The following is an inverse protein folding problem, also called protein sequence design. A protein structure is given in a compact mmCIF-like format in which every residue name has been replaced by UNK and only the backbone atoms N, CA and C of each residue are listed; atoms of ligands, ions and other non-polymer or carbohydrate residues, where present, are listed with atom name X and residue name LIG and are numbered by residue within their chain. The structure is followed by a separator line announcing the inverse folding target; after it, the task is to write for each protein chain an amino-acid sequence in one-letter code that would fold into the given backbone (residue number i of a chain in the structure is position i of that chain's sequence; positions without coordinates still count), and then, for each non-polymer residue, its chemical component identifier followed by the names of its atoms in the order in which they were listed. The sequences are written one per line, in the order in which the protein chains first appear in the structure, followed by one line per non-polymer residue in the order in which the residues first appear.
data_IF_757162020239
#
_entry.id   IF_757162020239
#
_cell.length_a   1.000
_cell.length_b   1.000
_cell.length_c   1.000
_cell.angle_alpha   90.00
_cell.angle_beta   90.00
_cell.angle_gamma   90.00
#
_symmetry.space_group_name_H-M   'P 1'
#
loop_
_entity.id
_entity.type
_entity.pdbx_description
1 polymer ?
#
# COMPACT_ATOMS: atom_id res chain seq x y z
N UNK A 1 -5.60 -2.19 12.74
CA UNK A 1 -5.50 -1.40 11.28
C UNK A 1 -6.78 -2.53 10.53
N UNK A 2 -6.69 -1.29 9.46
CA UNK A 2 -7.95 -2.05 8.53
C UNK A 2 -7.30 -3.05 7.49
N UNK A 3 -5.90 -2.25 6.53
CA UNK A 3 -5.41 -3.29 6.19
C UNK A 3 -4.23 -2.63 5.77
N UNK A 4 -3.16 -3.17 4.86
CA UNK A 4 -1.84 -3.14 4.68
C UNK A 4 -1.12 -2.57 5.39
N UNK A 5 -1.22 -3.52 6.11
CA UNK A 5 0.13 -3.58 7.43
C UNK A 5 1.35 -3.87 7.68
N UNK A 6 1.82 -4.25 6.23
CA UNK A 6 3.37 -4.67 5.95
C UNK A 6 3.27 -3.15 4.84
N UNK A 7 2.51 -2.39 4.32
CA UNK A 7 2.57 -1.79 3.31
C UNK A 7 3.61 -0.51 3.36
N UNK A 8 4.46 0.60 2.74
CA UNK A 8 5.12 1.15 3.33
C UNK A 8 4.32 2.67 3.98
N UNK A 9 3.15 2.71 4.03
CA UNK A 9 1.93 3.30 4.68
C UNK A 9 2.13 3.28 5.82
N UNK A 10 2.43 1.87 6.66
CA UNK A 10 2.35 1.78 8.19
C UNK A 10 3.74 1.69 8.42
N UNK A 11 4.72 1.73 7.96
CA UNK A 11 6.11 1.55 8.21
C UNK A 11 6.16 2.59 9.89
N UNK A 12 5.99 3.88 9.59
CA UNK A 12 6.16 5.25 10.16
C UNK A 12 5.40 4.91 11.59
N UNK A 13 4.00 4.32 11.50
CA UNK A 13 3.09 3.87 12.69
C UNK A 13 3.76 3.17 13.55
N UNK A 14 4.21 1.72 12.82
CA UNK A 14 4.96 0.56 13.30
C UNK A 14 6.78 1.59 14.24
N UNK A 15 6.81 2.30 13.90
CA UNK A 15 8.49 2.52 14.06
C UNK A 15 7.80 3.59 15.45
N UNK A 16 6.57 4.54 15.30
CA UNK A 16 5.95 5.43 16.45
C UNK A 16 5.59 4.51 17.62
N UNK A 17 5.05 3.41 17.36
CA UNK A 17 4.44 2.40 18.61
C UNK A 17 5.83 2.10 19.49
N UNK A 18 6.46 1.07 18.56
CA UNK A 18 7.80 0.79 19.00
C UNK A 18 8.37 1.37 19.77
N UNK A 19 8.80 3.17 19.01
CA UNK A 19 9.50 4.33 20.31
C UNK A 19 8.86 4.63 21.06
N UNK A 20 7.36 3.99 21.67
CA UNK A 20 6.69 4.63 23.07
C UNK A 20 6.67 3.03 23.97
N UNK A 21 7.77 2.17 23.68
CA UNK A 21 8.17 0.60 24.24
C UNK A 21 9.12 0.78 25.19
N UNK A 22 9.95 1.48 25.52
CA UNK A 22 11.25 1.42 26.08
C UNK A 22 12.20 1.55 24.86
N UNK A 23 13.68 1.60 25.62
CA UNK A 23 14.79 1.55 24.32
C UNK A 23 14.83 0.52 23.50
N UNK A 24 15.05 0.38 22.57
CA UNK A 24 16.02 -0.91 21.57
C UNK A 24 17.38 -1.37 22.26
N UNK A 25 16.64 -2.85 21.93
CA UNK A 25 15.97 -3.72 21.16
C UNK A 25 14.52 -3.71 22.21
N UNK A 26 13.53 -3.80 21.28
CA UNK A 26 12.06 -4.13 21.73
C UNK A 26 11.56 -5.13 21.40
N UNK A 27 11.64 -6.08 22.81
CA UNK A 27 10.93 -7.29 21.51
C UNK A 27 9.32 -7.78 21.08
N UNK A 28 9.83 -8.03 20.02
CA UNK A 28 8.89 -7.75 19.20
C UNK A 28 8.80 -9.42 18.57
N UNK A 29 6.89 -9.83 18.63
CA UNK A 29 6.80 -10.93 17.60
C UNK A 29 5.48 -11.15 16.86
N UNK A 30 5.38 -11.77 16.02
CA UNK A 30 4.41 -12.13 14.92
C UNK A 30 3.54 -13.04 16.01
N UNK A 31 2.46 -13.14 15.73
CA UNK A 31 1.62 -14.29 16.44
C UNK A 31 0.88 -14.71 14.88
N UNK A 32 1.35 -16.00 14.49
CA UNK A 32 1.30 -16.71 12.92
C UNK A 32 -0.54 -17.21 12.89
N UNK A 33 -0.69 -17.29 14.22
CA UNK A 33 -2.51 -18.29 14.53
C UNK A 33 -3.04 -17.60 12.98
N UNK A 34 -3.49 -16.71 13.02
CA UNK A 34 -4.62 -16.45 11.92
C UNK A 34 -4.36 -16.82 10.37
N UNK A 35 -3.22 -17.17 9.94
CA UNK A 35 -2.96 -17.71 8.45
C UNK A 35 -2.38 -18.93 8.84
N UNK A 36 -2.35 -19.26 10.49
CA UNK A 36 -1.63 -20.77 10.45
C UNK A 36 -2.25 -21.76 10.16
N UNK A 37 -3.25 -21.93 9.24
CA UNK A 37 -4.12 -22.97 8.60
C UNK A 37 -3.62 -22.62 6.97
N UNK A 38 -2.57 -22.11 6.87
CA UNK A 38 -2.62 -21.83 5.18
C UNK A 38 -0.91 -22.81 5.01
N UNK A 39 -0.92 -23.14 3.78
CA UNK A 39 0.29 -23.87 3.23
C UNK A 39 1.35 -23.05 3.49
N UNK A 40 1.22 -22.02 3.24
CA UNK A 40 2.07 -20.85 2.67
C UNK A 40 2.61 -19.97 4.13
N UNK A 41 2.11 -20.78 5.52
CA UNK A 41 2.05 -19.57 6.74
C UNK A 41 4.09 -19.71 7.00
N UNK A 42 4.79 -20.30 6.06
CA UNK A 42 6.40 -20.11 6.79
C UNK A 42 6.64 -18.67 5.82
N UNK A 43 6.22 -18.90 4.75
CA UNK A 43 6.28 -17.64 3.67
C UNK A 43 5.65 -16.27 4.24
N UNK A 44 4.16 -16.28 4.68
CA UNK A 44 3.57 -14.92 5.28
C UNK A 44 4.62 -14.84 6.39
N UNK A 45 5.07 -15.99 6.90
CA UNK A 45 5.68 -15.17 8.58
C UNK A 45 7.01 -14.52 7.96
N UNK A 46 7.89 -15.25 6.86
CA UNK A 46 9.20 -14.80 6.01
C UNK A 46 8.91 -13.20 5.65
N UNK A 47 8.06 -13.28 5.16
CA UNK A 47 7.71 -11.92 4.72
C UNK A 47 7.56 -10.85 5.62
N UNK A 48 6.77 -10.98 6.23
CA UNK A 48 6.46 -9.94 7.63
C UNK A 48 7.63 -9.62 8.50
N UNK A 49 8.71 -10.66 8.67
CA UNK A 49 9.56 -10.76 9.44
C UNK A 49 10.46 -9.73 8.19
N UNK A 50 11.27 -9.79 7.29
CA UNK A 50 11.84 -9.13 6.25
C UNK A 50 11.04 -7.61 5.95
N UNK A 51 9.91 -7.61 5.97
CA UNK A 51 9.26 -5.71 6.34
C UNK A 51 9.70 -5.66 7.65
N UNK A 52 9.06 -5.82 8.59
CA UNK A 52 10.04 -5.60 10.20
C UNK A 52 11.44 -5.45 10.25
N UNK A 53 12.17 -6.25 9.77
CA UNK A 53 13.81 -6.00 9.78
C UNK A 53 14.22 -4.36 8.66
N UNK A 54 13.42 -4.64 7.12
CA UNK A 54 14.23 -4.06 6.25
C UNK A 54 13.19 -2.13 6.14
N UNK A 55 12.27 -2.11 6.81
CA UNK A 55 11.43 -1.29 6.58
C UNK A 55 11.14 -0.32 7.94
N UNK A 56 10.96 -1.26 8.96
CA UNK A 56 10.62 -0.35 10.42
C UNK A 56 11.68 -0.42 11.35
N UNK A 57 12.72 -1.40 10.80
CA UNK A 57 14.39 -1.30 11.71
C UNK A 57 14.09 -2.20 13.18
N UNK A 58 13.47 -3.31 13.32
CA UNK A 58 13.34 -4.20 14.52
C UNK A 58 13.33 -5.28 13.49
N UNK A 59 14.15 -6.37 14.50
CA UNK A 59 13.71 -7.73 14.29
C UNK A 59 12.56 -8.27 15.15
N UNK A 60 11.89 -9.17 14.35
CA UNK A 60 10.07 -9.49 14.77
C UNK A 60 10.74 -11.04 14.90
N UNK A 61 10.52 -12.06 16.20
CA UNK A 61 10.48 -12.64 16.40
C UNK A 61 8.65 -13.74 16.02
N UNK A 62 8.92 -15.18 15.50
CA UNK A 62 7.83 -15.56 15.40
C UNK A 62 7.10 -16.43 16.70
N UNK A 63 6.08 -16.45 17.07
CA UNK A 63 5.73 -16.93 18.67
C UNK A 63 4.34 -17.81 17.66
N UNK A 64 5.37 -19.09 17.33
CA UNK A 64 4.46 -20.39 16.32
C UNK A 64 3.49 -20.85 17.22
N UNK A 65 2.17 -20.45 16.44
CA UNK A 65 1.39 -21.21 17.36
C UNK A 65 0.10 -21.03 16.51
N UNK A 66 0.34 -22.46 15.37
CA UNK A 66 -0.42 -22.60 14.45
C UNK A 66 -1.94 -23.49 14.86
N UNK A 67 -1.74 -24.16 15.69
CA UNK A 67 -2.91 -24.83 16.49
C UNK A 67 -2.62 -25.36 17.67
N UNK A 68 -3.94 -25.39 18.40
CA UNK A 68 -3.99 -25.65 20.11
C UNK A 68 -3.77 -26.71 20.07
N UNK A 69 -3.59 -28.00 18.75
CA UNK A 69 -3.18 -29.16 19.07
C UNK A 69 -1.70 -29.56 18.90
N UNK A 70 -1.01 -28.64 18.54
CA UNK A 70 0.29 -28.78 18.08
C UNK A 70 1.26 -29.45 19.60
N UNK A 71 2.68 -29.44 19.37
CA UNK A 71 3.89 -29.74 19.75
C UNK A 71 3.66 -29.04 21.10
N UNK A 72 3.71 -29.68 22.66
CA UNK A 72 3.49 -29.34 23.74
C UNK A 72 5.07 -28.07 24.01
N UNK A 73 5.93 -28.31 23.65
CA UNK A 73 7.54 -27.36 23.18
C UNK A 73 7.43 -26.31 22.60
N UNK A 74 6.72 -26.71 21.52
CA UNK A 74 6.41 -25.12 20.21
C UNK A 74 5.12 -24.14 21.01
N UNK A 75 4.11 -24.81 21.73
CA UNK A 75 3.17 -24.29 22.31
C UNK A 75 4.03 -23.10 23.47
N UNK A 76 4.63 -23.58 24.33
CA UNK A 76 5.14 -23.32 25.35
C UNK A 76 6.50 -22.18 24.96
N UNK A 77 7.38 -22.36 23.91
CA UNK A 77 7.95 -21.31 23.64
C UNK A 77 7.64 -19.79 22.76
N UNK A 78 6.21 -20.56 22.13
CA UNK A 78 5.39 -19.38 21.38
C UNK A 78 4.56 -18.49 22.52
N UNK A 79 4.14 -19.45 23.83
CA UNK A 79 3.63 -18.40 24.89
C UNK A 79 4.63 -18.30 25.51
N UNK A 80 5.93 -18.38 25.92
CA UNK A 80 6.97 -17.55 26.29
C UNK A 80 7.65 -16.73 25.85
N UNK A 81 7.56 -16.66 24.34
CA UNK A 81 8.09 -15.77 23.48
C UNK A 81 6.88 -14.42 23.54
N UNK A 82 5.55 -14.61 23.91
CA UNK A 82 4.52 -13.72 23.73
C UNK A 82 4.42 -12.92 24.73
N UNK A 83 4.92 -13.88 25.68
CA UNK A 83 4.61 -13.31 27.50
C UNK A 83 6.09 -12.44 27.48
N UNK A 84 6.92 -12.19 26.81
CA UNK A 84 8.40 -11.62 26.66
C UNK A 84 8.23 -10.37 25.88
N UNK A 85 7.50 -10.72 25.16
CA UNK A 85 7.02 -9.63 24.16
C UNK A 85 6.71 -8.15 24.40
N UNK A 86 7.15 -7.39 24.21
CA UNK A 86 6.69 -5.47 24.39
C UNK A 86 5.50 -5.23 23.44
N UNK A 87 6.05 -5.81 21.87
CA UNK A 87 5.18 -5.30 20.91
C UNK A 87 4.23 -6.55 20.37
N UNK A 88 3.33 -7.11 19.99
CA UNK A 88 2.62 -8.43 19.45
C UNK A 88 1.80 -7.77 18.41
N UNK A 89 2.60 -8.20 17.14
CA UNK A 89 1.72 -7.94 15.52
C UNK A 89 0.90 -9.64 15.32
N UNK A 90 -0.03 -9.36 14.71
CA UNK A 90 -0.87 -10.35 14.04
C UNK A 90 -1.51 -9.52 12.66
N UNK A 91 -1.87 -9.95 11.61
CA UNK A 91 -2.05 -9.66 10.68
C UNK A 91 -3.33 -10.50 9.60
N UNK A 92 -2.80 -10.93 8.50
CA UNK A 92 -3.82 -11.24 7.81
C UNK A 92 -4.31 -12.82 7.87
N UNK A 93 -5.69 -13.11 7.57
CA UNK A 93 -5.66 -14.66 7.54
C UNK A 93 -7.36 -14.91 8.07
N UNK A 94 -7.75 -15.78 8.64
CA UNK A 94 -8.96 -15.98 9.32
C UNK A 94 -9.36 -16.02 11.00
N UNK A 95 -9.80 -14.76 10.99
CA UNK A 95 -11.21 -14.80 12.23
C UNK A 95 -11.16 -15.51 13.54
N UNK A 96 -12.26 -16.39 12.35
CA UNK A 96 -12.92 -17.58 13.12
C UNK A 96 -11.83 -18.48 13.76
N UNK A 97 -10.43 -18.71 12.46
CA UNK A 97 -9.33 -19.65 13.16
C UNK A 97 -8.68 -19.25 14.45
N UNK A 98 -8.84 -18.28 14.08
CA UNK A 98 -7.46 -17.18 15.37
C UNK A 98 -8.32 -17.18 16.75
N UNK A 99 -9.60 -18.09 16.88
CA UNK A 99 -10.25 -17.66 18.07
C UNK A 99 -10.89 -19.12 18.52
N UNK A 100 -10.80 -19.52 17.71
CA UNK A 100 -10.51 -21.36 17.88
C UNK A 100 -9.66 -21.96 18.68
N UNK A 101 -8.36 -21.10 18.02
CA UNK A 101 -6.87 -21.41 18.93
C UNK A 101 -6.55 -20.63 19.61
N UNK A 102 -7.12 -19.77 19.93
CA UNK A 102 -6.61 -18.53 21.11
C UNK A 102 -7.67 -19.01 22.17
N UNK A 103 -9.13 -19.01 21.96
CA UNK A 103 -10.08 -18.88 23.23
C UNK A 103 -9.52 -19.91 23.95
N UNK A 104 -9.47 -21.16 24.29
CA UNK A 104 -8.92 -22.32 24.92
C UNK A 104 -7.57 -22.28 25.48
N UNK A 105 -6.97 -21.30 25.63
CA UNK A 105 -4.97 -20.89 25.55
C UNK A 105 -5.26 -19.79 26.37
N UNK A 106 -3.79 -19.63 26.81
CA UNK A 106 -3.53 -18.55 27.62
C UNK A 106 -2.75 -17.28 26.34
N UNK A 107 -2.98 -17.38 25.33
CA UNK A 107 -2.99 -16.17 24.70
C UNK A 107 -4.09 -15.02 25.02
N UNK A 108 -5.44 -15.16 24.86
CA UNK A 108 -6.43 -14.24 25.54
C UNK A 108 -5.96 -13.35 26.86
N UNK A 109 -5.78 -14.14 27.80
CA UNK A 109 -5.09 -14.08 29.06
C UNK A 109 -3.61 -13.27 29.01
N UNK A 110 -2.77 -13.62 28.06
CA UNK A 110 -1.11 -12.82 27.88
C UNK A 110 -1.60 -11.39 27.03
N UNK A 111 -2.66 -11.39 26.38
CA UNK A 111 -2.72 -10.06 25.62
C UNK A 111 -3.16 -8.89 26.11
N UNK A 112 -4.28 -9.45 27.05
CA UNK A 112 -5.61 -8.78 28.32
C UNK A 112 -4.27 -8.15 28.89
N UNK A 113 -3.42 -8.56 29.52
CA UNK A 113 -2.45 -8.45 30.54
C UNK A 113 -1.36 -7.33 30.11
N UNK A 114 -0.76 -7.38 28.86
CA UNK A 114 -0.11 -6.54 28.15
C UNK A 114 -0.98 -4.85 28.29
N UNK A 115 -1.89 -4.71 27.78
CA UNK A 115 -3.05 -3.76 28.34
C UNK A 115 -3.45 -3.39 29.25
N UNK A 116 -4.19 -4.32 30.08
CA UNK A 116 -4.66 -3.92 31.63
C UNK A 116 -3.38 -3.14 32.50
N UNK A 117 -4.10 -1.94 33.22
CA UNK A 117 -3.26 -0.81 34.09
C UNK A 117 -2.45 -2.01 35.23
N UNK A 118 -1.44 -1.72 35.55
CA UNK A 118 -0.47 -2.36 36.58
C UNK A 118 -0.09 -3.79 35.80
N UNK A 119 -0.33 -4.42 34.79
CA UNK A 119 -0.12 -5.59 34.12
C UNK A 119 1.72 -5.35 33.64
N UNK A 120 1.63 -6.14 32.71
CA UNK A 120 2.80 -6.48 32.11
C UNK A 120 3.43 -5.24 31.41
N UNK A 121 2.99 -4.68 30.28
CA UNK A 121 2.69 -3.40 29.53
C UNK A 121 3.45 -3.61 28.17
N UNK A 122 2.77 -3.26 27.24
CA UNK A 122 3.03 -3.70 25.95
C UNK A 122 2.50 -2.98 24.46
N UNK A 123 2.26 -2.97 23.33
CA UNK A 123 1.10 -2.81 22.32
C UNK A 123 0.65 -3.98 21.91
N UNK A 124 -0.35 -4.10 21.16
CA UNK A 124 -0.69 -5.08 20.52
C UNK A 124 -1.13 -4.45 19.20
N UNK A 125 -0.78 -4.45 18.20
CA UNK A 125 -1.33 -4.29 16.61
C UNK A 125 -2.56 -5.47 15.84
N UNK A 126 -3.35 -5.43 16.02
CA UNK A 126 -3.80 -6.44 14.86
C UNK A 126 -4.18 -5.83 13.85
N UNK A 127 -4.22 -6.44 12.62
CA UNK A 127 -4.66 -5.84 11.12
C UNK A 127 -5.56 -7.10 10.74
N UNK A 128 -6.10 -6.36 9.68
CA UNK A 128 -7.72 -7.28 8.92
C UNK A 128 -8.21 -8.81 9.73
N UNK A 129 -7.74 -9.64 9.06
CA UNK A 129 -8.41 -11.14 9.79
C UNK A 129 -8.15 -10.64 11.68
N UNK A 130 -7.28 -10.52 12.24
CA UNK A 130 -6.54 -10.33 13.27
C UNK A 130 -7.04 -9.05 14.22
N UNK A 131 -7.45 -8.41 13.63
CA UNK A 131 -8.32 -6.81 13.60
C UNK A 131 -9.79 -7.08 14.32
N UNK A 132 -10.48 -8.35 13.67
CA UNK A 132 -11.79 -8.99 14.15
C UNK A 132 -12.11 -9.28 15.27
N UNK A 133 -11.02 -9.79 15.98
CA UNK A 133 -10.99 -10.77 17.13
C UNK A 133 -10.80 -9.89 18.37
N UNK A 134 -10.41 -8.53 18.14
CA UNK A 134 -10.10 -7.22 19.33
C UNK A 134 -11.46 -7.25 20.55
N UNK A 135 -12.78 -7.11 19.30
CA UNK A 135 -13.78 -7.22 19.91
C UNK A 135 -14.49 -7.67 20.62
N UNK A 136 -15.87 -6.97 21.27
CA UNK A 136 -16.50 -8.18 21.81
C UNK A 136 -17.18 -9.12 21.13
N UNK A 137 -17.24 -8.52 19.63
CA UNK A 137 -17.83 -10.04 18.85
C UNK A 137 -17.02 -9.35 17.52
N UNK A 138 -17.18 -10.86 16.96
CA UNK A 138 -16.23 -10.65 15.83
C UNK A 138 -16.85 -11.41 13.91
N UNK A 139 -16.87 -10.86 12.95
CA UNK A 139 -17.42 -11.21 12.07
C UNK A 139 -16.65 -12.67 11.57
N UNK A 140 -17.04 -13.78 11.18
CA UNK A 140 -16.62 -14.77 10.68
C UNK A 140 -16.85 -14.65 8.83
N UNK A 141 -16.30 -13.27 8.59
CA UNK A 141 -15.79 -13.38 7.29
C UNK A 141 -16.14 -14.37 6.02
N UNK A 142 -15.13 -15.70 6.37
CA UNK A 142 -15.20 -16.54 5.27
C UNK A 142 -16.41 -17.34 5.29
N UNK A 143 -17.31 -17.72 6.27
CA UNK A 143 -18.23 -18.12 6.75
C UNK A 143 -19.23 -17.71 6.10
N UNK A 144 -19.21 -16.11 5.90
CA UNK A 144 -20.39 -15.76 5.74
C UNK A 144 -20.29 -14.91 4.07
N UNK A 145 -19.10 -14.56 3.88
CA UNK A 145 -18.71 -14.27 2.14
C UNK A 145 -18.12 -15.21 1.31
N UNK A 146 -17.77 -16.56 1.87
CA UNK A 146 -17.40 -17.31 0.59
C UNK A 146 -17.93 -18.60 0.72
N UNK A 147 -18.45 -19.19 2.15
CA UNK A 147 -19.25 -19.98 2.34
C UNK A 147 -20.62 -19.96 2.13
N UNK A 148 -21.31 -18.57 2.59
CA UNK A 148 -22.76 -18.87 2.31
C UNK A 148 -23.19 -19.07 3.65
N UNK A 149 -22.65 -18.93 4.47
CA UNK A 149 -23.52 -18.78 5.66
C UNK A 149 -24.30 -17.70 5.85
N UNK A 150 -25.58 -17.36 7.08
CA UNK A 150 -26.33 -16.77 7.20
C UNK A 150 -25.07 -15.75 8.06
N UNK A 151 -25.66 -14.46 8.06
CA UNK A 151 -24.84 -12.87 9.01
C UNK A 151 -24.96 -13.55 10.30
N UNK A 152 -24.01 -13.49 11.03
CA UNK A 152 -23.91 -13.63 12.31
C UNK A 152 -22.76 -13.58 13.13
N UNK A 153 -22.58 -13.00 14.27
CA UNK A 153 -21.30 -12.81 14.98
C UNK A 153 -20.80 -14.42 15.94
N UNK A 154 -19.60 -14.22 15.80
CA UNK A 154 -18.59 -14.77 16.77
C UNK A 154 -18.25 -13.84 18.45
N UNK A 155 -18.12 -14.25 19.33
CA UNK A 155 -17.36 -13.75 20.23
C UNK A 155 -16.25 -13.58 20.33
N UNK A 156 -15.88 -12.05 20.51
CA UNK A 156 -14.74 -11.97 20.29
C UNK A 156 -13.68 -11.91 21.55
N UNK A 157 -12.45 -11.69 21.21
CA UNK A 157 -11.61 -11.64 22.60
C UNK A 157 -11.91 -10.47 24.12
N UNK A 158 -12.78 -9.86 23.25
CA UNK A 158 -13.16 -8.60 24.28
C UNK A 158 -11.84 -7.44 24.83
N UNK A 159 -10.69 -7.82 24.11
CA UNK A 159 -9.44 -7.11 24.61
C UNK A 159 -9.87 -5.24 24.46
N UNK A 160 -10.68 -4.86 23.92
CA UNK A 160 -10.82 -3.14 23.65
C UNK A 160 -11.78 -2.87 25.51
N UNK A 161 -12.56 -3.63 26.22
CA UNK A 161 -12.80 -3.56 27.32
C UNK A 161 -11.75 -3.45 27.98
N UNK A 162 -10.44 -3.20 27.74
CA UNK A 162 -9.08 -2.74 28.84
C UNK A 162 -9.18 -1.08 28.09
N UNK A 163 -10.16 -0.51 27.45
CA UNK A 163 -10.18 1.01 26.68
C UNK A 163 -11.10 1.50 26.89
N UNK A 164 -12.23 0.57 28.26
CA UNK A 164 -13.91 1.07 28.03
C UNK A 164 -14.48 1.19 27.12
N UNK A 165 -14.32 0.00 25.93
CA UNK A 165 -14.93 0.39 25.05
C UNK A 165 -15.99 -0.90 24.49
N UNK A 166 -16.78 -0.75 24.51
CA UNK A 166 -17.65 -2.18 23.71
C UNK A 166 -17.69 -1.99 22.43
N UNK A 167 -17.06 -2.52 21.73
CA UNK A 167 -17.11 -2.37 19.86
C UNK A 167 -16.97 -4.07 19.65
N UNK A 168 -17.48 -4.15 18.43
CA UNK A 168 -16.79 -4.60 17.29
C UNK A 168 -15.84 -4.19 16.47
N UNK A 169 -14.71 -4.94 15.57
CA UNK A 169 -13.69 -4.08 14.99
C UNK A 169 -14.06 -4.68 13.68
N UNK A 170 -14.32 -3.56 12.58
CA UNK A 170 -14.59 -3.97 11.73
C UNK A 170 -13.69 -3.87 10.11
N UNK A 171 -12.46 -4.11 10.09
CA UNK A 171 -11.47 -3.56 9.24
C UNK A 171 -11.84 -3.48 8.07
N UNK A 172 -11.27 -3.60 6.74
CA UNK A 172 -11.47 -3.57 5.21
C UNK A 172 -12.52 -2.91 5.52
N UNK A 173 -12.94 -1.48 6.01
CA UNK A 173 -14.71 -0.94 6.12
C UNK A 173 -14.95 -0.04 5.02
N UNK A 174 -13.94 0.40 4.03
CA UNK A 174 -14.42 0.84 2.71
C UNK A 174 -14.26 -0.08 1.64
N UNK A 175 -13.92 -1.31 1.40
CA UNK A 175 -13.10 -2.09 0.73
C UNK A 175 -14.15 -2.01 -0.48
N UNK A 176 -13.95 -1.54 -1.61
CA UNK A 176 -14.37 -1.61 -3.12
C UNK A 176 -13.65 -2.75 -4.22
N UNK A 177 -13.18 -3.72 -3.94
CA UNK A 177 -12.93 -4.73 -4.45
C UNK A 177 -14.10 -5.76 -5.41
N UNK A 178 -15.58 -5.61 -5.01
CA UNK A 178 -16.35 -6.33 -4.71
C UNK A 178 -16.19 -5.92 -6.90
N UNK A 179 -16.49 -4.63 -7.21
CA UNK A 179 -16.38 -3.86 -8.23
C UNK A 179 -18.26 -4.09 -8.47
N UNK A 180 -18.91 -5.10 -9.13
CA UNK A 180 -20.35 -4.94 -9.72
C UNK A 180 -21.20 -5.18 -8.12
N UNK A 181 -20.51 -5.20 -7.11
CA UNK A 181 -21.39 -5.60 -6.21
C UNK A 181 -20.62 -4.90 -4.55
N UNK A 182 -21.63 -4.58 -3.69
CA UNK A 182 -20.92 -4.20 -2.37
C UNK A 182 -20.19 -5.58 -1.55
N UNK A 183 -18.88 -4.74 -1.31
CA UNK A 183 -17.86 -5.70 -0.29
C UNK A 183 -17.47 -4.52 0.69
N UNK A 184 -17.91 -3.74 1.28
CA UNK A 184 -17.85 -2.99 2.05
C UNK A 184 -17.83 -2.65 3.59
N UNK A 185 -17.39 -3.16 4.81
CA UNK A 185 -17.45 -3.63 5.98
C UNK A 185 -17.04 -4.81 5.84
N UNK A 186 -16.07 -5.30 5.39
CA UNK A 186 -14.97 -6.73 5.28
C UNK A 186 -15.85 -7.52 4.21
N UNK A 187 -16.13 -7.48 3.24
CA UNK A 187 -17.12 -8.74 2.16
C UNK A 187 -18.66 -8.33 2.77
N UNK A 188 -19.22 -7.83 3.95
CA UNK A 188 -20.82 -7.87 4.41
C UNK A 188 -21.36 -7.09 3.18
N UNK A 189 -21.35 -6.20 2.95
CA UNK A 189 -21.75 -5.16 2.34
C UNK A 189 -22.99 -4.26 2.97
N UNK A 190 -23.44 -3.35 2.67
CA UNK A 190 -24.72 -2.66 4.09
C UNK A 190 -25.57 -3.27 4.31
N UNK A 191 -26.52 -4.89 3.33
CA UNK A 191 -27.37 -5.36 3.78
C UNK A 191 -27.05 -6.03 4.85
N UNK A 192 -25.99 -7.03 4.58
CA UNK A 192 -25.36 -7.87 5.64
C UNK A 192 -25.20 -7.67 7.05
N UNK A 193 -23.70 -6.22 7.41
CA UNK A 193 -23.99 -5.48 7.96
C UNK A 193 -25.27 -5.10 8.80
N UNK A 194 -25.94 -4.22 8.67
CA UNK A 194 -27.24 -3.86 9.21
C UNK A 194 -28.09 -4.71 10.00
N UNK A 195 -28.23 -6.33 9.23
CA UNK A 195 -28.56 -6.86 9.87
C UNK A 195 -28.10 -7.88 10.65
N UNK A 196 -27.01 -7.85 10.64
CA UNK A 196 -25.88 -8.07 12.08
C UNK A 196 -25.34 -7.29 13.18
N UNK A 197 -26.09 -5.78 12.96
CA UNK A 197 -25.67 -5.15 13.99
C UNK A 197 -27.17 -5.01 15.08
N UNK A 198 -28.07 -5.36 14.36
CA UNK A 198 -29.52 -5.58 15.34
C UNK A 198 -28.66 -6.89 16.14
N UNK A 199 -28.36 -7.68 16.44
CA UNK A 199 -27.96 -8.91 17.11
C UNK A 199 -26.43 -8.27 17.61
N UNK A 200 -26.24 -6.76 17.73
CA UNK A 200 -24.96 -7.13 18.79
C UNK A 200 -25.35 -6.90 19.73
N UNK A 201 -24.48 -7.26 21.09
CA UNK A 201 -24.72 -7.18 21.97
C UNK A 201 -25.17 -5.73 22.60
N UNK A 202 -26.18 -5.86 24.08
CA UNK A 202 -26.46 -4.12 24.57
C UNK A 202 -25.25 -3.13 24.86
N UNK A 203 -25.51 -2.37 24.18
CA UNK A 203 -24.52 -0.73 24.44
C UNK A 203 -23.07 -1.51 23.73
N UNK A 204 -22.81 -1.84 22.83
CA UNK A 204 -22.29 -2.45 21.97
C UNK A 204 -22.56 -1.64 20.66
N UNK A 205 -21.12 -1.52 20.01
CA UNK A 205 -21.14 -0.82 18.26
C UNK A 205 -20.20 -1.21 17.38
N UNK A 206 -20.23 -0.65 16.00
CA UNK A 206 -19.32 -0.94 14.95
C UNK A 206 -17.85 -0.30 15.17
N UNK A 207 -16.84 -0.24 15.22
CA UNK A 207 -15.87 0.58 14.81
C UNK A 207 -15.25 0.32 13.69
N UNK A 208 -15.45 1.19 12.71
CA UNK A 208 -15.10 0.86 11.13
C UNK A 208 -13.64 1.02 11.27
N UNK A 209 -12.65 0.43 10.57
CA UNK A 209 -11.04 0.65 10.61
C UNK A 209 -11.01 0.79 8.78
N UNK A 210 -10.90 1.86 8.10
CA UNK A 210 -10.49 1.99 6.39
C UNK A 210 -8.86 1.04 6.21
N UNK A 211 -9.32 0.64 4.85
CA UNK A 211 -7.87 -0.02 4.35
C UNK A 211 -6.51 1.27 4.66
N UNK A 212 -5.47 0.84 4.57
CA UNK A 212 -4.21 1.42 4.96
C UNK A 212 -4.26 2.63 5.86
N UNK A 213 -5.64 2.36 7.10
CA UNK A 213 -5.72 3.09 7.77
C UNK A 213 -5.32 2.40 9.10
N UNK A 214 -4.96 3.23 10.07
CA UNK A 214 -4.94 2.78 11.83
C UNK A 214 -5.85 3.60 12.95
N UNK A 215 -6.15 3.02 13.85
CA UNK A 215 -6.79 3.68 15.24
C UNK A 215 -5.72 3.36 16.14
N UNK A 216 -4.83 4.27 16.75
CA UNK A 216 -4.25 4.10 18.27
C UNK A 216 -4.83 4.33 18.93
N UNK A 217 -5.18 3.51 19.93
CA UNK A 217 -5.62 3.97 21.50
C UNK A 217 -4.46 3.31 23.01
N UNK A 218 -4.25 4.93 22.84
CA UNK A 218 -3.35 4.86 24.10
C UNK A 218 -3.90 5.00 25.58
N UNK A 219 -3.77 3.84 26.30
CA UNK A 219 -4.80 3.79 27.42
C UNK A 219 -4.01 4.39 28.14
N UNK A 220 -3.01 4.79 28.20
CA UNK A 220 -2.39 5.53 29.60
C UNK A 220 -2.70 7.22 29.42
N UNK A 221 -2.70 7.74 27.94
CA UNK A 221 -3.14 9.04 28.00
C UNK A 221 -4.72 9.12 27.34
N UNK A 222 -5.15 7.89 27.28
CA UNK A 222 -6.83 7.93 27.37
C UNK A 222 -7.18 8.86 25.97
N UNK A 223 -6.01 8.41 25.37
CA UNK A 223 -6.11 9.24 23.49
C UNK A 223 -7.01 8.05 22.31
N UNK A 224 -7.63 8.56 21.70
CA UNK A 224 -7.75 7.96 20.18
C UNK A 224 -7.62 8.57 19.19
N UNK A 225 -6.26 8.04 18.79
CA UNK A 225 -5.34 9.00 17.21
C UNK A 225 -5.63 7.91 15.99
N UNK A 226 -6.14 8.09 14.54
CA UNK A 226 -6.39 8.01 13.56
C UNK A 226 -5.01 8.54 12.98
N UNK A 227 -4.34 6.97 12.05
CA UNK A 227 -3.56 6.80 11.66
C UNK A 227 -3.56 6.55 10.36
N UNK A 228 -2.62 7.07 9.07
CA UNK A 228 -3.11 6.01 7.57
C UNK A 228 -3.62 7.44 6.47
N UNK A 229 -4.29 6.62 5.63
CA UNK A 229 -4.91 7.21 4.64
C UNK A 229 -6.48 7.76 4.40
N UNK A 230 -7.20 6.73 4.94
CA UNK A 230 -8.85 6.82 5.43
C UNK A 230 -9.42 7.23 6.91
N UNK A 231 -10.29 6.42 6.70
CA UNK A 231 -11.06 7.11 8.50
C UNK A 231 -10.91 5.92 9.32
N UNK A 232 -11.47 6.52 10.39
CA UNK A 232 -12.14 5.64 11.42
C UNK A 232 -13.63 6.13 11.44
N UNK A 233 -14.60 4.98 11.48
CA UNK A 233 -16.03 5.22 11.61
C UNK A 233 -16.48 4.73 12.62
N UNK A 234 -17.09 5.25 13.64
CA UNK A 234 -18.11 5.11 14.47
C UNK A 234 -19.90 4.78 14.04
N UNK A 235 -20.22 3.48 14.20
CA UNK A 235 -21.05 3.23 13.75
C UNK A 235 -22.09 2.27 14.53
N UNK A 236 -23.35 2.87 14.55
CA UNK A 236 -24.74 2.39 15.67
C UNK A 236 -26.01 2.26 14.70
N UNK A 237 -26.52 1.09 14.58
CA UNK A 237 -27.86 1.12 14.19
C UNK A 237 -28.31 2.05 12.71
N UNK A 238 -26.96 1.73 11.91
CA UNK A 238 -27.19 2.71 10.69
C UNK A 238 -26.82 3.38 10.60
N UNK A 239 -26.62 4.10 11.43
CA UNK A 239 -25.98 5.72 11.75
C UNK A 239 -24.49 5.62 11.50
N UNK A 240 -23.39 6.66 11.06
CA UNK A 240 -22.43 6.57 11.29
C UNK A 240 -21.61 8.28 12.05
N UNK A 241 -20.32 8.16 12.31
CA UNK A 241 -19.80 9.28 12.12
C UNK A 241 -18.06 9.01 11.83
N UNK A 242 -17.53 9.97 10.94
CA UNK A 242 -16.23 9.64 10.57
C UNK A 242 -14.91 10.24 11.35
N UNK A 243 -13.90 10.08 11.87
CA UNK A 243 -13.35 10.55 12.44
C UNK A 243 -11.57 10.65 11.38
N UNK A 244 -10.83 11.45 10.87
CA UNK A 244 -10.18 11.39 9.64
C UNK A 244 -8.65 11.57 10.37
N UNK A 245 -8.10 10.34 9.29
CA UNK A 245 -6.33 10.53 9.62
C UNK A 245 -6.13 11.94 9.91
N UNK A 246 -5.31 11.87 10.91
CA UNK A 246 -4.49 13.21 11.89
C UNK A 246 -5.37 13.66 13.15
N UNK A 247 -6.61 13.15 13.17
CA UNK A 247 -7.58 13.49 14.34
C UNK A 247 -6.96 12.79 15.34
N UNK A 248 -7.14 13.33 16.95
CA UNK A 248 -7.00 12.79 18.28
C UNK A 248 -8.19 13.34 18.78
N UNK A 249 -8.86 12.02 19.48
CA UNK A 249 -10.09 11.90 20.30
C UNK A 249 -9.83 11.56 22.00
N UNK A 250 -10.49 12.01 22.69
CA UNK A 250 -10.14 10.78 23.94
C UNK A 250 -10.78 9.69 23.62
N UNK A 251 -10.39 8.87 24.30
CA UNK A 251 -11.49 6.97 23.75
C UNK A 251 -13.02 7.31 24.59
N UNK A 252 -13.19 7.80 25.92
CA UNK A 252 -14.55 8.13 25.79
C UNK A 252 -15.34 8.32 24.83
N UNK A 253 -15.16 9.38 23.63
CA UNK A 253 -15.46 10.58 23.21
C UNK A 253 -16.16 8.90 21.96
N UNK A 254 -15.70 7.89 21.87
CA UNK A 254 -15.72 6.72 20.53
C UNK A 254 -17.26 6.38 21.08
N UNK A 255 -17.28 5.90 22.88
CA UNK A 255 -18.26 5.14 23.60
C UNK A 255 -19.30 6.42 23.31
N UNK A 256 -19.29 7.76 23.61
CA UNK A 256 -20.23 8.85 23.65
C UNK A 256 -21.08 8.87 22.03
N UNK A 257 -20.30 9.14 21.30
CA UNK A 257 -20.52 8.98 19.46
C UNK A 257 -21.57 7.97 19.59
N UNK A 258 -20.82 6.44 19.64
CA UNK A 258 -21.64 5.47 19.70
C UNK A 258 -23.21 5.71 20.25
N UNK A 259 -22.96 6.05 22.04
CA UNK A 259 -24.52 6.36 22.65
C UNK A 259 -25.60 7.26 21.61
N UNK A 260 -24.81 8.60 21.50
CA UNK A 260 -25.81 9.46 20.34
C UNK A 260 -26.24 9.25 19.43
N UNK A 261 -25.58 8.21 18.82
CA UNK A 261 -26.07 7.54 17.36
C UNK A 261 -26.90 6.72 17.69
N UNK A 262 -27.00 5.89 19.01
CA UNK A 262 -28.20 4.99 19.31
C UNK A 262 -29.02 5.52 19.67
N UNK A 263 -29.38 6.81 20.27
CA UNK A 263 -30.47 7.58 20.43
C UNK A 263 -31.45 8.39 19.94
N UNK A 264 -30.76 8.60 18.41
CA UNK A 264 -31.80 9.42 17.83
C UNK A 264 -30.81 10.60 17.20
N UNK A 265 -30.05 11.16 18.30
CA UNK A 265 -29.24 12.51 17.81
C UNK A 265 -28.22 12.67 16.19
N UNK A 266 -28.18 11.97 15.58
CA UNK A 266 -27.65 12.44 14.19
C UNK A 266 -29.03 12.75 13.26
N UNK A 267 -28.91 14.47 13.07
CA UNK A 267 -29.92 14.96 12.37
C UNK A 267 -29.08 14.38 10.60
N UNK A 268 -29.35 13.67 9.90
CA UNK A 268 -28.76 12.84 8.69
C UNK A 268 -28.10 14.09 8.00
N UNK A 269 -26.64 13.99 7.42
CA UNK A 269 -25.74 13.99 6.63
C UNK A 269 -24.10 13.52 7.81
N UNK A 270 -23.22 12.93 6.93
CA UNK A 270 -21.74 12.59 7.13
C UNK A 270 -21.54 14.32 8.17
N UNK A 271 -21.43 14.49 9.41
CA UNK A 271 -21.05 15.73 9.87
C UNK A 271 -19.60 15.82 10.60
N UNK A 272 -19.00 16.41 10.06
CA UNK A 272 -17.50 16.61 10.42
C UNK A 272 -17.58 17.21 11.44
N UNK A 273 -17.23 17.15 12.40
CA UNK A 273 -17.05 17.39 13.82
C UNK A 273 -16.50 18.45 13.89
N UNK A 274 -16.50 19.59 14.14
CA UNK A 274 -16.15 21.15 13.92
C UNK A 274 -14.78 21.62 14.66
N UNK A 275 -13.80 22.39 14.24
CA UNK A 275 -12.86 22.63 15.31
C UNK A 275 -13.10 23.61 15.26
N UNK A 276 -12.48 24.38 16.51
CA UNK A 276 -12.48 25.83 17.20
C UNK A 276 -12.30 26.64 15.82
N UNK A 277 -13.16 27.54 15.67
CA UNK A 277 -13.13 28.39 14.50
C UNK A 277 -11.80 29.52 14.53
N UNK A 278 -10.86 29.43 13.83
CA UNK A 278 -10.23 30.23 12.92
C UNK A 278 -8.60 30.15 11.87
N UNK A 279 -9.01 30.37 11.03
CA UNK A 279 -8.29 30.16 9.70
C UNK A 279 -8.54 29.71 8.28
N UNK A 280 -8.91 30.95 7.88
CA UNK A 280 -8.90 30.87 6.29
C UNK A 280 -9.28 29.50 5.41
N UNK A 281 -10.49 30.08 4.20
CA UNK A 281 -11.60 29.19 3.57
C UNK A 281 -10.24 29.08 2.12
N UNK A 282 -9.76 28.36 1.81
CA UNK A 282 -8.82 28.04 0.04
C UNK A 282 -9.71 26.59 -0.07
N UNK A 283 -9.81 26.42 -1.44
CA UNK A 283 -9.99 26.51 -2.40
C UNK A 283 -11.17 24.84 -1.94
N UNK A 284 -12.40 24.61 -2.77
CA UNK A 284 -12.63 23.34 -3.42
C UNK A 284 -12.27 22.59 -4.35
N UNK A 285 -10.96 21.89 -4.20
CA UNK A 285 -10.74 21.58 -4.95
C UNK A 285 -11.40 19.96 -5.20
N UNK A 286 -12.25 19.39 -6.56
CA UNK A 286 -12.88 18.13 -6.80
C UNK A 286 -12.15 17.38 -6.20
N UNK A 287 -12.93 16.80 -5.09
CA UNK A 287 -12.92 15.25 -4.62
C UNK A 287 -11.89 14.21 -6.21
N UNK A 288 -11.18 13.56 -5.40
CA UNK A 288 -10.42 12.35 -6.35
C UNK A 288 -11.96 11.72 -6.55
N UNK A 289 -12.18 10.87 -7.59
CA UNK A 289 -13.06 9.29 -7.38
C UNK A 289 -12.83 8.67 -6.77
N UNK A 290 -13.63 8.41 -5.50
CA UNK A 290 -12.99 7.31 -4.13
C UNK A 290 -12.88 5.60 -4.63
N UNK A 291 -12.48 5.46 -5.63
CA UNK A 291 -12.12 3.96 -6.73
C UNK A 291 -10.76 3.86 -7.04
N UNK A 292 -9.57 4.48 -6.19
CA UNK A 292 -8.22 3.84 -6.85
C UNK A 292 -7.61 3.73 -5.40
N UNK A 293 -6.86 2.59 -4.98
CA UNK A 293 -6.30 2.01 -4.20
C UNK A 293 -5.21 3.28 -4.48
N UNK A 294 -3.90 2.72 -3.07
CA UNK A 294 -3.15 3.90 -3.37
C UNK A 294 -1.93 3.66 -4.51
N UNK A 295 -1.80 2.20 -4.35
CA UNK A 295 -0.81 1.74 -5.37
C UNK A 295 -1.32 2.15 -7.09
N UNK A 296 -2.52 1.99 -7.48
CA UNK A 296 -2.93 2.39 -8.52
C UNK A 296 -3.12 4.26 -8.74
N UNK A 297 -3.17 4.75 -7.77
CA UNK A 297 -2.78 5.91 -7.44
C UNK A 297 -1.59 6.74 -7.92
N UNK A 298 -0.59 5.89 -7.97
CA UNK A 298 0.95 6.05 -7.67
C UNK A 298 1.21 5.44 -9.70
N UNK A 299 0.56 4.03 -9.78
CA UNK A 299 1.15 3.52 -11.33
C UNK A 299 0.62 4.43 -11.76
N UNK A 300 -0.80 5.18 -11.79
CA UNK A 300 -1.26 6.08 -12.81
C UNK A 300 -0.73 7.73 -12.71
N UNK A 301 -0.03 7.80 -11.80
CA UNK A 301 1.11 9.38 -11.50
C UNK A 301 2.28 8.94 -12.12
N UNK A 302 3.03 7.43 -12.60
CA UNK A 302 4.03 7.06 -13.20
C UNK A 302 3.49 7.55 -14.81
N UNK A 303 2.62 6.84 -14.98
CA UNK A 303 2.20 6.60 -16.61
C UNK A 303 1.99 8.00 -17.28
N UNK A 304 1.30 9.29 -16.16
CA UNK A 304 1.44 10.69 -16.23
C UNK A 304 3.01 10.99 -16.71
N UNK A 305 3.89 10.81 -15.69
CA UNK A 305 5.14 11.58 -15.67
C UNK A 305 5.76 11.03 -16.85
N UNK A 306 5.57 9.85 -17.44
CA UNK A 306 6.50 8.61 -18.20
C UNK A 306 5.81 9.24 -20.10
N UNK A 307 4.45 9.64 -19.78
CA UNK A 307 3.43 10.08 -21.20
C UNK A 307 4.31 11.48 -21.51
N UNK A 308 4.16 12.19 -20.40
CA UNK A 308 5.37 14.10 -20.42
C UNK A 308 6.73 13.81 -21.36
N UNK A 309 7.51 12.53 -20.07
CA UNK A 309 8.92 12.27 -20.86
C UNK A 309 9.25 11.79 -22.14
N UNK A 310 7.79 11.03 -22.81
CA UNK A 310 8.29 10.72 -24.36
C UNK A 310 7.62 12.19 -25.43
N UNK A 311 6.38 12.60 -24.57
CA UNK A 311 6.10 14.02 -25.27
C UNK A 311 7.49 14.97 -25.47
N UNK A 312 8.04 15.21 -24.52
CA UNK A 312 9.47 15.91 -24.40
C UNK A 312 10.72 14.96 -25.44
N UNK A 313 10.42 14.05 -25.69
CA UNK A 313 11.64 13.11 -26.07
C UNK A 313 12.82 12.87 -25.22
N UNK A 314 12.01 12.89 -23.80
CA UNK A 314 13.43 12.75 -23.13
C UNK A 314 13.19 11.32 -23.14
N UNK A 315 14.43 9.85 -23.59
CA UNK A 315 14.36 9.07 -23.09
C UNK A 315 14.92 8.61 -21.71
N UNK A 316 15.88 9.84 -20.92
CA UNK A 316 16.10 9.57 -20.20
C UNK A 316 15.27 9.62 -18.43
N UNK A 317 14.61 10.53 -18.73
CA UNK A 317 13.29 10.85 -17.40
C UNK A 317 12.45 9.48 -17.99
N UNK A 318 12.13 9.17 -19.15
CA UNK A 318 11.32 7.79 -19.39
C UNK A 318 11.79 6.86 -19.01
N UNK A 319 13.01 6.50 -19.04
CA UNK A 319 14.01 5.43 -18.48
C UNK A 319 13.76 5.69 -16.90
N UNK A 320 14.21 6.65 -16.48
CA UNK A 320 13.93 6.83 -14.97
C UNK A 320 12.80 6.53 -14.21
N UNK A 321 11.41 6.95 -15.12
CA UNK A 321 9.96 6.97 -14.51
C UNK A 321 10.01 5.44 -14.51
N UNK A 322 10.53 4.34 -15.51
CA UNK A 322 9.73 3.22 -15.65
C UNK A 322 10.58 2.13 -13.90
N UNK A 323 12.33 2.63 -13.89
CA UNK A 323 12.97 2.23 -12.99
C UNK A 323 12.14 2.52 -11.63
N UNK A 324 11.57 3.77 -11.04
CA UNK A 324 11.26 4.16 -10.32
C UNK A 324 9.52 3.85 -9.88
N UNK A 325 9.07 3.19 -11.01
CA UNK A 325 7.97 2.32 -10.67
C UNK A 325 7.83 0.93 -10.38
N UNK A 326 9.55 0.15 -10.68
CA UNK A 326 9.58 -1.06 -10.59
C UNK A 326 9.69 -1.10 -9.01
N UNK A 327 10.81 -0.39 -8.55
CA UNK A 327 10.88 -0.17 -7.24
C UNK A 327 10.04 0.14 -6.17
N UNK A 328 8.46 0.95 -6.85
CA UNK A 328 7.67 1.17 -6.36
C UNK A 328 6.89 -0.33 -5.84
N UNK A 329 6.59 -0.75 -7.04
CA UNK A 329 5.69 -2.21 -7.64
C UNK A 329 6.45 -3.21 -6.33
N UNK A 330 7.97 -3.25 -6.03
CA UNK A 330 8.53 -4.26 -5.38
C UNK A 330 8.14 -4.10 -3.72
N UNK A 331 8.41 -2.42 -3.54
CA UNK A 331 7.54 -2.36 -2.06
C UNK A 331 6.25 -2.72 -1.64
N UNK A 332 5.62 -2.67 -2.83
CA UNK A 332 4.14 -2.88 -2.39
C UNK A 332 3.83 -4.53 -2.22
N UNK A 333 4.49 -5.13 -3.37
CA UNK A 333 4.59 -7.04 -3.36
C UNK A 333 4.75 -7.56 -2.15
N UNK A 334 5.13 -7.13 -0.93
CA UNK A 334 5.39 -6.97 0.52
C UNK A 334 3.76 -7.21 1.41
N UNK A 335 2.96 -6.63 0.42
CA UNK A 335 1.66 -6.63 1.01
C UNK A 335 0.93 -7.93 0.56
N UNK A 336 0.42 -8.23 1.18
CA UNK A 336 0.01 -10.17 1.13
C UNK A 336 -1.05 -10.29 0.10
N UNK A 337 -2.23 -9.42 -0.15
CA UNK A 337 -3.90 -9.19 -0.14
C UNK A 337 -3.87 -8.32 -1.53
N UNK A 338 -3.07 -8.11 -2.06
CA UNK A 338 -3.32 -7.09 -3.45
C UNK A 338 -2.83 -7.78 -4.60
N UNK A 339 -2.74 -9.15 -4.81
CA UNK A 339 -2.31 -9.78 -6.17
C UNK A 339 -2.48 -9.09 -7.50
N UNK A 340 -4.02 -8.60 -7.21
CA UNK A 340 -3.97 -8.33 -9.02
C UNK A 340 -4.00 -6.74 -9.25
N UNK A 341 -3.98 -6.44 -8.59
CA UNK A 341 -3.46 -4.00 -8.45
C UNK A 341 -1.84 -4.28 -8.65
N UNK A 342 -1.02 -5.86 -8.19
CA UNK A 342 0.84 -5.76 -8.47
C UNK A 342 0.68 -6.00 -10.26
N UNK A 343 0.17 -6.96 -10.73
CA UNK A 343 -0.41 -7.48 -11.94
C UNK A 343 -0.63 -6.46 -13.16
N UNK A 344 -1.51 -5.52 -12.52
CA UNK A 344 -2.11 -4.72 -13.12
C UNK A 344 -1.09 -3.47 -13.66
N UNK A 345 -0.45 -3.12 -11.89
CA UNK A 345 0.89 -2.39 -12.84
C UNK A 345 1.96 -3.19 -13.02
N UNK A 346 2.55 -3.88 -13.18
CA UNK A 346 3.28 -4.77 -14.10
C UNK A 346 2.83 -4.65 -15.52
N UNK A 347 1.59 -4.62 -15.63
CA UNK A 347 1.38 -4.12 -17.14
C UNK A 347 1.60 -2.96 -17.95
N UNK A 348 0.95 -2.03 -16.78
CA UNK A 348 1.44 -0.40 -16.92
C UNK A 348 3.27 -0.56 -17.16
N UNK A 349 3.92 -1.32 -16.43
CA UNK A 349 5.47 -0.56 -16.47
C UNK A 349 5.71 -1.91 -18.15
N UNK A 350 5.49 -2.91 -18.07
CA UNK A 350 5.70 -3.66 -19.68
C UNK A 350 5.21 -2.68 -21.00
N UNK A 351 4.23 -1.61 -20.31
CA UNK A 351 3.56 -0.73 -21.64
C UNK A 351 4.44 -0.14 -21.60
N UNK A 352 5.15 0.59 -20.45
CA UNK A 352 6.44 1.79 -20.65
C UNK A 352 7.63 1.58 -21.31
N UNK A 353 8.04 0.04 -21.17
CA UNK A 353 9.15 -0.49 -21.61
C UNK A 353 8.90 -0.50 -23.45
N UNK A 354 7.81 -0.93 -23.98
CA UNK A 354 7.48 -1.18 -25.15
C UNK A 354 7.39 0.69 -25.70
N UNK A 355 6.80 0.99 -25.00
CA UNK A 355 6.46 2.07 -26.03
C UNK A 355 8.16 2.71 -25.83
N UNK A 356 8.85 2.91 -24.82
CA UNK A 356 10.14 3.54 -25.08
C UNK A 356 10.98 2.80 -25.96
N UNK A 357 10.63 1.50 -25.92
CA UNK A 357 11.27 0.90 -27.17
C UNK A 357 10.97 1.37 -28.41
N UNK A 358 9.73 1.75 -28.60
CA UNK A 358 9.38 1.95 -30.10
C UNK A 358 9.97 3.55 -30.50
N UNK A 359 10.38 4.23 -29.45
CA UNK A 359 10.87 5.43 -29.33
C UNK A 359 12.41 5.62 -30.13
N UNK A 360 13.11 4.41 -29.21
CA UNK A 360 14.12 4.27 -29.94
C UNK A 360 14.25 3.41 -31.11
N UNK A 361 13.53 2.58 -31.39
CA UNK A 361 13.89 2.63 -33.06
C UNK A 361 13.46 3.20 -34.03
N UNK A 362 13.88 4.74 -33.82
CA UNK A 362 13.93 5.73 -35.03
C UNK A 362 15.22 6.26 -34.78
N UNK A 363 15.41 6.12 -32.80
CA UNK A 363 16.44 6.89 -32.52
C UNK A 363 17.80 5.68 -32.52
N UNK A 364 17.78 4.53 -32.82
CA UNK A 364 18.80 3.67 -32.25
C UNK A 364 18.81 3.26 -34.79
N UNK A 365 18.31 3.77 -35.51
CA UNK A 365 18.75 4.03 -36.83
C UNK A 365 19.99 4.23 -37.10
N UNK A 366 20.89 3.02 -37.93
CA UNK A 366 22.44 4.35 -38.46
C UNK A 366 22.01 5.36 -38.69
N UNK A 367 22.76 6.38 -38.23
CA UNK A 367 22.81 7.93 -38.86
C UNK A 367 22.86 7.67 -40.20
N UNK A 368 23.92 7.24 -40.80
CA UNK A 368 24.60 7.15 -42.00
C UNK A 368 23.55 6.77 -42.77
N UNK A 369 22.79 6.09 -42.67
CA UNK A 369 21.64 4.91 -43.57
C UNK A 369 20.21 5.93 -43.52
N UNK A 370 20.69 7.44 -42.65
CA UNK A 370 19.31 7.82 -42.61
C UNK A 370 19.60 9.64 -43.20
N UNK A 371 21.20 9.33 -43.01
CA UNK A 371 21.82 11.06 -43.82
C UNK A 371 21.95 10.43 -45.42
N UNK A 372 22.32 9.50 -45.86
CA UNK A 372 23.05 8.92 -46.59
C UNK A 372 22.16 9.75 -48.01
N UNK A 373 20.67 9.49 -48.36
CA UNK A 373 19.99 10.11 -49.60
C UNK A 373 20.39 11.51 -49.72
N UNK A 374 20.38 12.38 -48.46
CA UNK A 374 20.65 13.75 -48.51
C UNK A 374 22.35 14.15 -48.56
N UNK A 375 23.19 13.42 -48.21
CA UNK A 375 25.13 13.55 -48.78
C UNK A 375 25.14 12.99 -49.77
N UNK A 376 24.47 12.07 -50.49
CA UNK A 376 24.98 11.25 -51.84
C UNK A 376 24.29 12.75 -52.74
N UNK A 377 23.14 13.20 -52.68
CA UNK A 377 22.52 14.31 -53.49
C UNK A 377 23.47 15.66 -53.79
N UNK A 378 24.25 16.22 -52.34
CA UNK A 378 25.19 17.02 -52.12
C UNK A 378 26.64 16.36 -52.66
N UNK A 379 26.83 14.84 -52.68
CA UNK A 379 28.63 14.79 -53.57
C UNK A 379 27.70 14.69 -55.02
N UNK A 380 27.23 14.30 -55.76
CA UNK A 380 26.73 14.64 -56.99
C UNK A 380 26.51 16.21 -57.32
N UNK A 381 25.85 16.93 -56.85
CA UNK A 381 26.14 18.33 -57.13
C UNK A 381 27.62 18.69 -57.19
N UNK A 382 28.53 18.04 -55.80
CA UNK A 382 30.19 18.68 -56.39
C UNK A 382 30.88 17.94 -57.17
N UNK A 383 30.29 16.67 -57.44
CA UNK A 383 31.05 16.05 -58.62
C UNK A 383 30.48 16.45 -60.07
N UNK A 384 29.24 17.34 -60.82
CA UNK A 384 28.48 18.23 -61.31
C UNK A 384 29.60 19.17 -61.66
N UNK A 385 29.65 20.25 -59.99
CA UNK A 385 30.37 21.43 -60.37
C UNK A 385 32.04 21.33 -60.74
N UNK A 386 32.17 19.81 -60.36
CA UNK A 386 33.93 19.65 -61.14
C UNK A 386 33.99 19.54 -62.31
N UNK A 387 32.66 18.67 -62.79
CA UNK A 387 32.79 18.13 -64.34
C UNK A 387 32.64 19.93 -64.76
N UNK A 388 32.02 20.54 -64.63
CA UNK A 388 31.89 21.68 -65.23
C UNK A 388 32.84 23.32 -64.76
N UNK A 389 34.07 22.68 -64.52
CA UNK A 389 35.21 23.62 -63.95
C UNK A 389 35.00 24.30 -62.70
N UNK A 390 33.91 24.26 -62.60
CA UNK A 390 33.35 25.30 -61.19
C UNK A 390 33.85 24.74 -59.88
N UNK A 391 35.65 24.83 -59.85
CA UNK A 391 36.08 24.27 -58.45
C UNK A 391 35.53 25.84 -57.08
N UNK A 392 35.73 26.16 -57.32
CA UNK A 392 35.13 27.26 -56.00
C UNK A 392 33.59 26.61 -55.50
N UNK A 393 32.68 26.31 -56.44
CA UNK A 393 31.76 25.81 -55.93
C UNK A 393 31.50 24.25 -55.24
N UNK A 394 32.70 23.34 -55.70
CA UNK A 394 32.62 22.29 -55.55
C UNK A 394 33.38 21.91 -53.86
N UNK A 395 34.31 23.28 -53.99
CA UNK A 395 35.27 23.27 -52.52
C UNK A 395 34.05 23.61 -51.61
N UNK A 396 33.25 24.74 -52.08
CA UNK A 396 31.98 25.16 -50.88
C UNK A 396 31.40 23.81 -50.60
N UNK A 397 30.73 22.87 -51.82
CA UNK A 397 30.09 21.89 -51.01
C UNK A 397 30.68 20.74 -49.89
N UNK A 398 32.20 20.75 -50.30
CA UNK A 398 32.79 19.73 -49.74
C UNK A 398 33.04 20.59 -48.26
N UNK A 399 33.33 21.51 -47.84
CA UNK A 399 33.59 22.35 -46.56
C UNK A 399 32.33 22.82 -46.08
N UNK A 400 30.67 22.81 -46.72
CA UNK A 400 29.93 22.46 -45.74
C UNK A 400 29.33 21.07 -45.39
N UNK A 401 29.76 20.18 -45.94
CA UNK A 401 29.97 18.63 -45.13
C UNK A 401 30.44 18.75 -44.12
N UNK A 402 32.20 19.02 -44.57
CA UNK A 402 32.62 18.84 -43.01
C UNK A 402 32.35 19.81 -41.92
N UNK A 403 32.19 20.91 -42.62
CA UNK A 403 31.60 22.05 -41.23
C UNK A 403 30.30 21.41 -40.25
N UNK A 404 29.22 20.34 -41.57
CA UNK A 404 28.19 19.46 -40.68
C UNK A 404 28.70 18.20 -39.83
N UNK A 405 29.78 17.65 -39.78
CA UNK A 405 30.33 16.69 -39.22
C UNK A 405 30.27 15.43 -40.36
N UNK A 406 30.69 15.88 -41.93
CA UNK A 406 30.84 14.69 -42.43
C UNK A 406 32.13 14.56 -43.17
N UNK A 407 33.25 13.91 -42.91
CA UNK A 407 34.40 13.50 -43.39
C UNK A 407 33.93 12.93 -45.14
N UNK A 408 34.71 13.53 -46.19
CA UNK A 408 34.60 12.84 -47.49
C UNK A 408 35.73 12.01 -47.82
N UNK A 409 36.00 11.10 -48.23
CA UNK A 409 37.07 10.60 -48.78
C UNK A 409 36.85 10.38 -50.31
N UNK A 410 37.59 10.88 -51.40
CA UNK A 410 37.77 10.47 -52.57
C UNK A 410 38.61 9.12 -52.62
N UNK A 411 38.26 7.82 -53.31
CA UNK A 411 39.16 6.90 -53.69
C UNK A 411 39.13 6.56 -55.01
N UNK A 412 39.93 5.87 -55.93
CA UNK A 412 39.65 5.61 -56.69
C UNK A 412 38.53 4.56 -57.78
N UNK A 413 37.65 4.34 -56.74
CA UNK A 413 36.51 3.87 -56.86
C UNK A 413 35.22 4.46 -56.96
N UNK A 414 35.30 5.86 -56.26
CA UNK A 414 34.47 6.80 -56.13
C UNK A 414 34.56 7.98 -54.62
N UNK A 415 33.69 8.83 -54.80
CA UNK A 415 33.86 9.06 -53.27
C UNK A 415 32.89 8.49 -52.63
N UNK A 416 34.00 8.17 -51.28
CA UNK A 416 33.28 7.79 -49.86
C UNK A 416 33.07 8.58 -48.58
N UNK A 417 32.12 8.61 -47.66
CA UNK A 417 32.25 9.80 -46.68
C UNK A 417 31.57 9.01 -45.18
N UNK A 418 31.88 9.80 -44.28
CA UNK A 418 31.63 9.24 -42.94
C UNK A 418 31.21 10.30 -42.04
N UNK A 419 30.49 10.12 -40.78
CA UNK A 419 30.40 10.61 -39.92
C UNK A 419 31.15 11.02 -38.84
N UNK A 420 31.52 12.39 -38.65
CA UNK A 420 32.99 12.53 -37.68
C UNK A 420 32.11 12.93 -36.38
N UNK A 421 31.81 11.87 -35.54
CA UNK A 421 30.68 11.68 -34.55
C UNK A 421 30.27 10.23 -33.87
N UNK A 422 31.09 9.24 -34.02
CA UNK A 422 30.69 8.04 -33.35
C UNK A 422 30.91 8.61 -31.82
N UNK A 423 29.78 9.35 -30.86
CA UNK A 423 29.98 9.47 -29.74
C UNK A 423 30.02 8.00 -29.09
N UNK A 424 30.75 7.47 -29.52
CA UNK A 424 31.17 6.40 -28.48
C UNK A 424 32.18 6.68 -27.58
N UNK A 425 32.69 7.76 -27.40
CA UNK A 425 33.32 8.30 -25.84
C UNK A 425 32.19 9.13 -25.02
N UNK A 426 31.35 8.42 -24.19
CA UNK A 426 31.05 8.68 -22.94
C UNK A 426 31.03 8.13 -22.03
N UNK A 427 31.82 9.12 -20.85
CA UNK A 427 32.41 8.38 -19.71
C UNK A 427 31.50 7.37 -19.03
#
# INVERSE_FOLDING_TARGET
MGSGETSPTMAKTHRQLLGRLGPAPVPAVLLDTPFGFQENADDISAKAQEYFDKSVGVALQVANWRSAHGDALEQETALARLRSARYVFAGPGSPSYALAEWVGSSVPALLADKLRAGGTGGAITFASAAALTLGVSTVPVYEVYKVGLAPHWLDGLDLLAQAGLRAAVIPHFNNAEGGNHDTRFCYLGERRLAAMEADLPDGAFVLGVDEHTGCLLDLDAGTATVVGLGVLTVRSHGRAVEIHSGDSVPITRLAELAAELAAGGGTGTPGRLAQPEGAAQESRESRPSASDSPLMAAVRAFEGAFAEALAARDARSAARTILELDDELAAWSRDTLQSDQVDQGRAALRSMVVRLGQLAEVGARDPRRVLAPFVETLLEVRAGARKDQRWADADTVRDRLVALGVEVRDTPGGTDWDLTGDGSDAP
#
